data_IF_839720471834
#
_entry.id   IF_839720471834
#
_cell.length_a   1.000
_cell.length_b   1.000
_cell.length_c   1.000
_cell.angle_alpha   90.00
_cell.angle_beta   90.00
_cell.angle_gamma   90.00
#
_symmetry.space_group_name_H-M   'P 1'
#
loop_
_entity.id
_entity.type
_entity.pdbx_description
1 polymer ?
#
# COMPACT_ATOMS: atom_id res chain seq x y z
N UNK A 1 -0.17 -17.69 -5.20
CA UNK A 1 -0.88 -16.26 -5.01
C UNK A 1 0.02 -15.12 -5.76
N UNK A 2 -0.80 -14.57 -6.74
CA UNK A 2 0.03 -13.69 -7.44
C UNK A 2 0.17 -12.02 -6.87
N UNK A 3 0.55 -11.00 -6.45
CA UNK A 3 0.59 -9.86 -5.73
C UNK A 3 1.06 -9.06 -6.65
N UNK A 4 0.42 -7.86 -6.45
CA UNK A 4 1.02 -6.42 -7.00
C UNK A 4 1.54 -5.55 -5.35
N UNK A 5 2.43 -5.26 -5.58
CA UNK A 5 3.03 -4.24 -4.28
C UNK A 5 2.95 -3.01 -5.11
N UNK A 6 2.62 -2.00 -4.34
CA UNK A 6 2.73 -0.53 -4.97
C UNK A 6 3.07 0.41 -3.58
N UNK A 7 3.53 1.24 -3.65
CA UNK A 7 4.02 2.43 -2.64
C UNK A 7 3.77 3.52 -3.15
N UNK A 8 3.51 4.73 -2.03
CA UNK A 8 3.62 6.04 -2.28
C UNK A 8 3.01 6.72 -3.78
N UNK A 9 1.89 6.13 -3.96
CA UNK A 9 0.69 6.56 -4.82
C UNK A 9 0.52 8.33 -4.67
N UNK A 10 0.38 8.42 -3.43
CA UNK A 10 0.73 10.02 -2.80
C UNK A 10 -0.52 11.04 -3.56
N UNK A 11 -1.99 10.24 -3.45
CA UNK A 11 -2.99 10.62 -4.33
C UNK A 11 -2.54 11.00 -6.23
N UNK A 12 -1.96 10.24 -6.84
CA UNK A 12 -1.54 10.36 -8.12
C UNK A 12 -2.78 9.55 -8.73
N UNK A 13 -4.00 9.91 -8.86
CA UNK A 13 -4.86 8.78 -9.99
C UNK A 13 -4.37 8.25 -11.39
N UNK A 14 -3.74 8.75 -11.60
CA UNK A 14 -3.00 8.31 -13.16
C UNK A 14 -1.90 7.13 -13.20
N UNK A 15 -0.88 7.53 -11.80
CA UNK A 15 -0.30 6.62 -11.51
C UNK A 15 -0.96 4.73 -11.07
N UNK A 16 -1.86 5.79 -10.24
CA UNK A 16 -2.70 4.47 -9.49
C UNK A 16 -3.54 3.50 -10.79
N UNK A 17 -4.03 4.20 -12.04
CA UNK A 17 -4.77 3.18 -13.13
C UNK A 17 -3.42 2.39 -13.70
N UNK A 18 -2.22 3.05 -13.97
CA UNK A 18 -1.26 2.30 -14.73
C UNK A 18 -1.33 1.20 -13.95
N UNK A 19 -1.15 1.16 -12.65
CA UNK A 19 -0.66 -0.12 -11.83
C UNK A 19 -2.02 -0.58 -12.32
N UNK A 20 -3.78 -0.63 -11.72
CA UNK A 20 -4.27 -1.64 -11.90
C UNK A 20 -4.38 -1.89 -13.01
N UNK A 21 -4.31 -1.28 -13.88
CA UNK A 21 -3.84 -2.14 -15.53
C UNK A 21 -3.27 -3.14 -15.57
N UNK A 22 -1.75 -2.83 -14.97
CA UNK A 22 -0.77 -3.75 -14.78
C UNK A 22 -1.45 -5.47 -13.94
N UNK A 23 -2.35 -4.43 -12.90
CA UNK A 23 -3.32 -5.49 -11.73
C UNK A 23 -4.00 -6.88 -12.38
N UNK A 24 -4.69 -5.83 -13.24
CA UNK A 24 -5.80 -6.58 -14.04
C UNK A 24 -4.96 -7.76 -15.25
N UNK A 25 -4.55 -7.21 -15.88
CA UNK A 25 -3.58 -7.87 -17.18
C UNK A 25 -2.59 -8.71 -16.64
N UNK A 26 -1.95 -8.73 -15.71
CA UNK A 26 -1.45 -10.17 -15.19
C UNK A 26 -2.41 -11.07 -14.27
N UNK A 27 -3.55 -10.90 -14.02
CA UNK A 27 -4.39 -11.38 -13.18
C UNK A 27 -3.90 -11.71 -12.01
N UNK A 28 -3.40 -10.78 -11.41
CA UNK A 28 -3.09 -10.51 -9.84
C UNK A 28 -4.54 -10.71 -8.89
N UNK A 29 -3.84 -11.96 -7.99
CA UNK A 29 -5.01 -12.54 -6.57
C UNK A 29 -5.06 -11.38 -5.56
N UNK A 30 -3.82 -10.32 -5.51
CA UNK A 30 -3.72 -9.54 -4.30
C UNK A 30 -3.17 -8.06 -4.60
N UNK A 31 -3.48 -6.73 -3.95
CA UNK A 31 -2.72 -5.39 -3.99
C UNK A 31 -2.30 -5.59 -2.56
N UNK A 32 -1.34 -5.19 -2.60
CA UNK A 32 -0.40 -5.17 -1.27
C UNK A 32 0.24 -3.23 -1.29
N UNK A 33 -0.28 -2.55 -0.29
CA UNK A 33 -0.14 -1.39 -0.54
C UNK A 33 1.27 -1.27 0.93
N UNK A 34 2.04 -0.52 0.46
CA UNK A 34 2.98 -0.52 1.80
C UNK A 34 3.25 1.51 2.26
N UNK A 35 2.03 1.77 1.89
CA UNK A 35 1.62 3.36 2.47
C UNK A 35 1.49 4.91 1.15
N UNK A 36 1.38 5.68 1.90
CA UNK A 36 1.62 6.69 1.50
C UNK A 36 0.47 7.23 0.20
N UNK A 37 -0.53 6.57 0.47
CA UNK A 37 -1.73 6.24 -0.36
C UNK A 37 -2.26 7.70 -1.35
N UNK A 38 -2.78 8.62 0.12
CA UNK A 38 -3.72 9.69 -0.67
C UNK A 38 -2.93 10.85 -0.67
N UNK A 39 -1.90 11.30 0.90
CA UNK A 39 -1.88 12.49 0.91
C UNK A 39 -0.44 12.06 0.25
N UNK A 40 0.31 13.41 0.29
CA UNK A 40 1.46 13.44 -0.77
C UNK A 40 2.59 14.08 0.06
N UNK A 41 2.12 14.73 1.33
CA UNK A 41 2.92 15.25 2.17
C UNK A 41 3.91 16.60 2.51
N UNK A 42 4.20 17.40 3.04
CA UNK A 42 4.80 18.66 2.84
C UNK A 42 5.97 18.67 2.17
N UNK A 43 7.01 17.62 1.65
CA UNK A 43 8.00 17.70 1.58
C UNK A 43 8.01 16.80 0.10
N UNK A 44 7.04 16.41 -0.11
CA UNK A 44 6.83 16.54 -2.08
C UNK A 44 5.72 17.10 -2.44
N UNK A 45 6.48 17.56 -4.01
CA UNK A 45 5.91 18.28 -5.04
C UNK A 45 4.43 17.83 -5.36
N UNK A 46 3.63 18.88 -5.63
CA UNK A 46 2.15 18.49 -5.98
C UNK A 46 2.42 17.04 -7.09
N UNK A 47 1.85 15.94 -6.95
CA UNK A 47 1.82 14.66 -7.73
C UNK A 47 1.17 15.16 -9.03
N UNK A 48 1.56 14.47 -10.06
CA UNK A 48 0.82 14.67 -11.44
C UNK A 48 -1.00 13.75 -11.31
N UNK A 49 -1.90 14.66 -11.46
CA UNK A 49 -3.08 14.27 -11.36
C UNK A 49 -3.28 14.34 -10.40
N UNK A 50 -2.99 15.11 -9.28
CA UNK A 50 -3.33 14.79 -7.59
C UNK A 50 -5.06 14.87 -7.64
N UNK A 51 -5.87 13.35 -7.63
CA UNK A 51 -7.24 13.42 -6.90
C UNK A 51 -6.89 12.31 -6.11
N UNK A 52 -7.17 12.41 -4.79
CA UNK A 52 -7.24 11.80 -3.60
C UNK A 52 -8.40 10.84 -3.45
N UNK A 53 -9.87 11.80 -3.80
CA UNK A 53 -11.02 11.29 -3.75
C UNK A 53 -10.92 10.11 -4.93
N UNK A 54 -10.68 9.80 -6.20
CA UNK A 54 -10.45 9.44 -7.16
C UNK A 54 -9.69 7.70 -6.90
N UNK A 55 -8.47 8.30 -6.17
CA UNK A 55 -7.86 7.18 -5.68
C UNK A 55 -8.48 6.22 -4.18
N UNK A 56 -8.58 6.58 -3.51
CA UNK A 56 -9.91 5.86 -2.82
C UNK A 56 -10.87 5.35 -3.73
N UNK A 57 -11.61 5.97 -4.21
CA UNK A 57 -12.45 5.18 -5.08
C UNK A 57 -11.97 3.78 -5.69
N UNK A 58 -11.00 4.28 -6.17
CA UNK A 58 -10.69 2.97 -7.27
C UNK A 58 -10.43 2.04 -6.17
N UNK A 59 -9.15 2.44 -5.28
CA UNK A 59 -8.92 1.30 -4.30
C UNK A 59 -10.15 0.36 -3.64
N UNK A 60 -11.11 1.08 -3.34
CA UNK A 60 -12.52 0.87 -2.59
C UNK A 60 -13.02 -0.61 -2.82
N UNK A 61 -12.85 0.04 -4.73
CA UNK A 61 -13.46 -1.46 -5.61
C UNK A 61 -12.79 -2.55 -5.63
N UNK A 62 -11.69 -2.36 -5.14
CA UNK A 62 -10.90 -3.76 -4.29
C UNK A 62 -10.44 -4.33 -3.08
N UNK A 63 -11.34 -3.54 -2.20
CA UNK A 63 -11.31 -3.53 -0.89
C UNK A 63 -10.94 -4.89 -0.18
N UNK A 64 -11.51 -5.88 -0.71
CA UNK A 64 -11.64 -7.34 -0.29
C UNK A 64 -10.38 -8.32 -0.50
N UNK A 65 -9.49 -7.53 -1.40
CA UNK A 65 -8.33 -8.08 -1.99
C UNK A 65 -7.31 -7.22 -1.60
N UNK A 66 -7.06 -6.26 -1.28
CA UNK A 66 -6.24 -5.31 -0.63
C UNK A 66 -5.74 -5.73 1.29
N UNK A 67 -4.21 -5.45 1.49
CA UNK A 67 -3.40 -5.33 2.88
C UNK A 67 -2.56 -4.28 2.47
N UNK A 68 -2.97 -3.42 3.45
CA UNK A 68 -1.79 -2.00 3.36
C UNK A 68 -1.30 -2.25 4.64
N UNK A 69 -0.53 -1.13 4.87
CA UNK A 69 0.37 -0.47 5.81
C UNK A 69 0.04 1.09 5.60
N UNK A 70 0.83 1.38 7.51
CA UNK A 70 0.59 2.95 7.04
C UNK A 70 2.15 3.43 6.62
N UNK A 71 1.83 4.43 6.01
CA UNK A 71 2.97 5.35 5.38
C UNK A 71 3.33 6.66 6.41
N UNK A 72 4.34 7.53 6.69
CA UNK A 72 4.97 8.54 7.24
C UNK A 72 3.86 9.60 6.56
N UNK A 73 2.71 9.35 5.17
CA UNK A 73 1.78 10.52 5.18
C UNK A 73 0.15 10.53 5.14
N UNK A 74 0.15 8.89 5.35
CA UNK A 74 -1.11 8.55 5.80
C UNK A 74 -1.79 8.82 7.22
N UNK A 75 -3.01 9.26 7.68
CA UNK A 75 -3.80 9.46 8.25
C UNK A 75 -4.74 8.88 8.76
N UNK A 76 -5.90 9.81 10.09
CA UNK A 76 -6.97 8.75 10.52
C UNK A 76 -7.90 9.13 9.39
N UNK A 77 -7.89 10.59 8.83
CA UNK A 77 -8.89 11.40 7.94
C UNK A 77 -8.78 10.09 6.47
N UNK A 78 -7.50 9.93 5.62
CA UNK A 78 -7.17 8.90 4.72
C UNK A 78 -8.03 7.34 5.39
N UNK A 79 -7.97 7.24 6.36
CA UNK A 79 -8.96 5.80 6.76
C UNK A 79 -10.11 5.74 6.84
N UNK A 80 -10.60 6.77 7.16
CA UNK A 80 -12.25 7.21 6.86
C UNK A 80 -12.69 7.31 5.61
N UNK A 81 -11.48 7.20 4.14
CA UNK A 81 -11.64 7.67 3.29
C UNK A 81 -11.93 5.89 2.54
N UNK A 82 -11.21 4.86 3.22
CA UNK A 82 -10.98 4.03 2.85
C UNK A 82 -11.73 2.94 3.34
N UNK A 83 -11.67 1.39 2.36
CA UNK A 83 -12.57 0.17 3.05
C UNK A 83 -11.97 -1.10 3.45
N UNK A 84 -10.75 -0.26 4.19
CA UNK A 84 -9.68 -1.36 4.55
C UNK A 84 -8.93 -0.76 5.06
N UNK A 85 -8.50 -1.64 6.04
CA UNK A 85 -7.29 -0.39 7.19
C UNK A 85 -5.66 -0.32 6.90
N UNK A 86 -5.33 1.10 6.74
CA UNK A 86 -4.42 1.35 6.31
C UNK A 86 -3.29 1.86 7.54
N UNK A 87 -3.81 1.88 8.96
CA UNK A 87 -3.33 2.51 9.87
C UNK A 87 -2.43 1.08 10.68
N UNK A 88 -2.11 0.31 10.35
CA UNK A 88 -1.08 -0.84 10.70
C UNK A 88 0.20 -0.38 10.11
N UNK A 89 1.11 -0.57 11.06
CA UNK A 89 2.44 -0.31 10.66
C UNK A 89 3.53 -1.15 10.20
N UNK A 90 2.60 -2.81 10.42
CA UNK A 90 3.27 -3.72 9.61
C UNK A 90 2.32 -4.99 9.18
N UNK A 91 2.04 -5.56 8.65
CA UNK A 91 0.82 -6.52 8.27
C UNK A 91 2.08 -7.84 7.57
N UNK A 92 1.49 -8.87 8.27
CA UNK A 92 2.22 -10.16 7.85
C UNK A 92 1.45 -10.90 7.03
N UNK A 93 1.69 -11.64 6.10
CA UNK A 93 1.26 -12.28 4.99
C UNK A 93 1.78 -14.08 5.05
N UNK A 94 0.79 -15.14 5.19
CA UNK A 94 1.66 -16.44 4.46
C UNK A 94 1.10 -17.35 3.60
N UNK A 95 2.31 -17.15 2.99
CA UNK A 95 1.71 -17.85 1.45
C UNK A 95 2.88 -18.82 1.51
N UNK A 96 1.83 -20.09 1.46
CA UNK A 96 2.68 -21.54 1.38
C UNK A 96 3.79 -21.63 2.13
N UNK A 97 3.62 -21.73 3.10
CA UNK A 97 4.54 -21.23 4.28
C UNK A 97 5.61 -20.08 4.53
N UNK A 98 5.98 -19.16 3.48
CA UNK A 98 6.33 -18.13 3.63
C UNK A 98 5.81 -17.40 4.48
N UNK A 99 6.80 -16.26 5.08
CA UNK A 99 6.38 -15.16 6.30
C UNK A 99 6.93 -14.07 4.89
N UNK A 100 5.68 -13.40 4.72
CA UNK A 100 6.10 -11.82 4.29
C UNK A 100 5.87 -11.03 5.23
N UNK A 101 6.78 -9.51 5.20
CA UNK A 101 6.09 -8.91 5.85
C UNK A 101 6.32 -7.52 5.31
N UNK A 102 5.07 -6.45 5.62
CA UNK A 102 5.10 -5.45 4.50
C UNK A 102 5.35 -4.21 5.43
N UNK A 103 6.07 -3.52 4.97
CA UNK A 103 6.31 -1.97 5.74
C UNK A 103 6.12 -1.09 5.12
N UNK A 104 6.27 0.32 5.38
CA UNK A 104 6.52 1.15 4.75
C UNK A 104 8.18 1.54 4.70
N UNK A 105 8.40 1.31 5.60
CA UNK A 105 10.21 1.54 5.96
C UNK A 105 10.69 2.66 6.71
N UNK A 106 9.55 3.05 7.03
CA UNK A 106 10.15 4.71 8.06
C UNK A 106 9.95 3.76 9.65
N UNK A 107 9.30 2.93 9.73
CA UNK A 107 9.09 2.45 11.32
C UNK A 107 10.16 0.89 11.43
N UNK A 108 9.49 0.04 10.80
CA UNK A 108 10.44 -1.13 10.55
C UNK A 108 11.00 -0.92 8.86
N UNK A 109 12.05 -1.88 8.68
CA UNK A 109 13.38 -2.02 7.92
C UNK A 109 14.22 -3.05 7.97
N UNK A 110 14.97 -3.19 7.18
CA UNK A 110 16.49 -3.78 7.45
C UNK A 110 17.10 -4.05 8.28
N UNK A 111 17.27 -2.82 9.74
CA UNK A 111 17.77 -2.72 10.54
C UNK A 111 17.10 -2.97 10.87
N UNK A 112 15.29 -3.00 11.41
CA UNK A 112 14.57 -3.08 12.71
C UNK A 112 13.62 -4.39 12.37
N UNK A 113 13.69 -4.87 12.13
CA UNK A 113 13.10 -5.99 11.69
C UNK A 113 11.29 -5.66 12.44
N UNK A 114 10.27 -6.41 12.00
CA UNK A 114 8.70 -6.56 12.67
C UNK A 114 9.05 -7.80 13.62
N UNK A 115 9.99 -8.74 12.79
CA UNK A 115 9.86 -10.11 13.89
C UNK A 115 11.43 -10.85 13.14
N UNK A 116 11.81 -11.14 13.96
CA UNK A 116 13.15 -12.36 13.59
C UNK A 116 12.98 -13.38 12.75
N UNK A 117 11.41 -13.66 12.38
CA UNK A 117 11.38 -14.50 11.48
C UNK A 117 10.52 -14.68 10.54
N UNK A 118 10.77 -13.37 10.06
CA UNK A 118 10.78 -12.83 8.98
C UNK A 118 11.68 -13.90 7.84
N UNK A 119 10.78 -14.08 6.77
CA UNK A 119 11.47 -15.09 5.58
C UNK A 119 11.89 -13.82 4.66
N UNK A 120 10.71 -12.89 3.99
CA UNK A 120 10.82 -11.64 3.41
C UNK A 120 10.26 -10.17 3.80
N UNK A 121 11.04 -9.18 3.38
CA UNK A 121 10.66 -8.02 3.79
C UNK A 121 10.37 -7.31 2.13
N UNK A 122 8.99 -6.29 2.75
CA UNK A 122 8.73 -5.35 1.85
C UNK A 122 8.63 -3.97 2.42
N UNK A 123 9.53 -3.27 1.84
CA UNK A 123 9.40 -2.05 2.44
C UNK A 123 9.53 -0.81 1.24
#
# INVERSE_FOLDING_TARGET
MKYLILSDIHGSLTSLDKALGIYCSHGCDMLLLLGDLLNYGPRNGLPENLDAMGVAERLNTLSGDIVAVRGNCDSEVDQMLLRFPIMQDAALIVDDGVRLWLTHGHVYNADRLPSPSADVLFC
#
